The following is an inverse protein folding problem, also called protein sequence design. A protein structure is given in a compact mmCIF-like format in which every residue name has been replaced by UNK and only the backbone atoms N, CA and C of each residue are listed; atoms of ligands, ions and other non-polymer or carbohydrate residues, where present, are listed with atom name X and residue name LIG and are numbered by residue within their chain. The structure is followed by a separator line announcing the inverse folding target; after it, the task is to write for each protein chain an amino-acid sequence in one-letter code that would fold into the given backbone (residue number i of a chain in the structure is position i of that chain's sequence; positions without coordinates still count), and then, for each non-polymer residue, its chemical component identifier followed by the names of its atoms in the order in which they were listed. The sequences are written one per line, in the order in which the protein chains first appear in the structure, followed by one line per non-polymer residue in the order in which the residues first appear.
data_IF_112805081831
#
_entry.id   IF_112805081831
#
_cell.length_a   1.000
_cell.length_b   1.000
_cell.length_c   1.000
_cell.angle_alpha   90.00
_cell.angle_beta   90.00
_cell.angle_gamma   90.00
#
_symmetry.space_group_name_H-M   'P 1'
#
loop_
_entity.id
_entity.type
_entity.pdbx_description
1 polymer ?
#
# COMPACT_ATOMS: atom_id res chain seq x y z
N UNK A 1 -28.28 39.97 -19.62
CA UNK A 1 -27.23 39.69 -19.00
C UNK A 1 -27.86 38.96 -17.88
N UNK A 2 -27.23 37.77 -17.59
CA UNK A 2 -27.94 36.54 -16.82
C UNK A 2 -26.31 36.03 -16.63
N UNK A 3 -25.70 36.61 -15.21
CA UNK A 3 -24.87 35.85 -14.48
C UNK A 3 -25.05 33.99 -14.35
N UNK A 4 -23.87 33.14 -14.45
CA UNK A 4 -24.17 32.55 -14.28
C UNK A 4 -23.84 32.23 -12.39
N UNK A 5 -23.97 30.74 -11.70
CA UNK A 5 -23.17 31.15 -10.60
C UNK A 5 -22.42 30.26 -10.61
N UNK A 6 -21.42 30.66 -9.62
CA UNK A 6 -19.84 29.75 -9.56
C UNK A 6 -19.86 28.23 -9.43
N UNK A 7 -18.97 27.82 -10.33
CA UNK A 7 -18.22 26.55 -10.63
C UNK A 7 -17.78 26.49 -9.19
N UNK A 8 -18.26 25.52 -8.29
CA UNK A 8 -17.78 25.32 -7.09
C UNK A 8 -16.14 24.18 -7.39
N UNK A 9 -15.23 24.94 -7.16
CA UNK A 9 -13.28 24.02 -7.06
C UNK A 9 -13.51 22.87 -6.66
N UNK A 10 -12.91 22.14 -7.55
CA UNK A 10 -12.92 20.62 -7.03
C UNK A 10 -11.68 20.44 -5.77
N UNK A 11 -11.09 21.58 -5.72
CA UNK A 11 -9.77 21.52 -4.35
C UNK A 11 -10.65 21.53 -3.08
N UNK A 12 -11.68 21.91 -2.75
CA UNK A 12 -12.49 21.81 -1.22
C UNK A 12 -13.10 21.07 -0.99
N UNK A 13 -13.01 19.43 -1.79
CA UNK A 13 -13.44 18.49 -1.11
C UNK A 13 -12.19 17.60 -0.83
N UNK A 14 -10.87 17.74 -1.33
CA UNK A 14 -9.66 17.55 -1.05
C UNK A 14 -9.19 17.52 0.18
N UNK A 15 -9.48 19.06 0.43
CA UNK A 15 -8.79 19.63 1.73
C UNK A 15 -8.87 18.76 3.28
N UNK A 16 -10.20 17.90 3.21
CA UNK A 16 -10.18 17.33 4.90
C UNK A 16 -9.30 16.04 4.45
N UNK A 17 -8.58 15.70 3.56
CA UNK A 17 -7.77 14.40 3.40
C UNK A 17 -6.54 14.83 3.55
N UNK A 18 -6.42 15.79 3.00
CA UNK A 18 -4.87 16.42 3.08
C UNK A 18 -4.38 17.31 4.34
N UNK A 19 -4.68 17.28 5.11
CA UNK A 19 -4.30 18.37 6.53
C UNK A 19 -3.47 16.94 7.12
N UNK A 20 -2.26 16.16 7.14
CA UNK A 20 -1.45 15.61 7.46
C UNK A 20 -0.11 15.24 6.85
N UNK A 21 0.31 16.74 7.20
CA UNK A 21 1.50 16.98 6.60
C UNK A 21 2.73 16.26 7.64
N UNK A 22 3.24 15.79 7.92
CA UNK A 22 4.11 15.51 8.62
C UNK A 22 5.61 16.25 8.54
N UNK A 23 5.93 17.44 8.69
CA UNK A 23 6.83 18.28 8.99
C UNK A 23 7.41 18.68 10.22
N UNK A 24 7.94 18.83 10.87
CA UNK A 24 9.22 18.81 11.85
C UNK A 24 8.38 19.82 13.16
N UNK A 25 8.54 19.36 14.02
CA UNK A 25 8.58 20.49 15.84
C UNK A 25 7.82 20.82 16.32
N UNK A 26 6.76 20.10 16.63
CA UNK A 26 5.90 20.82 17.98
C UNK A 26 6.10 20.43 18.64
N UNK A 27 6.57 20.80 20.15
CA UNK A 27 6.53 20.40 21.21
C UNK A 27 5.31 19.78 21.77
N UNK A 28 4.99 18.03 22.64
CA UNK A 28 4.52 17.72 23.17
C UNK A 28 3.61 18.06 24.08
N UNK A 29 3.46 18.94 24.68
CA UNK A 29 2.94 19.22 26.22
C UNK A 29 1.33 20.68 26.24
N UNK A 30 1.26 20.94 24.85
CA UNK A 30 0.02 21.78 24.86
C UNK A 30 -1.47 21.60 24.45
N UNK A 31 -1.20 19.78 23.85
CA UNK A 31 -2.32 19.55 22.57
C UNK A 31 -3.34 18.14 23.82
N UNK A 32 -3.40 18.29 25.12
CA UNK A 32 -3.64 16.91 25.98
C UNK A 32 -4.95 17.84 26.55
N UNK A 33 -5.98 17.93 25.64
CA UNK A 33 -6.90 18.69 26.81
C UNK A 33 -8.52 17.98 25.92
N UNK A 34 -9.04 16.92 26.20
CA UNK A 34 -10.50 16.89 26.24
C UNK A 34 -10.61 16.30 24.78
N UNK A 35 -10.33 14.85 24.12
CA UNK A 35 -11.50 14.20 23.60
C UNK A 35 -11.33 13.10 24.46
N UNK A 36 -12.50 12.54 25.34
CA UNK A 36 -12.83 11.29 25.75
C UNK A 36 -13.10 10.22 24.77
N UNK A 37 -12.22 9.75 23.80
CA UNK A 37 -12.75 8.63 23.04
C UNK A 37 -12.99 8.00 23.98
N UNK A 38 -13.79 6.67 24.17
CA UNK A 38 -14.47 5.53 24.53
C UNK A 38 -13.35 4.67 24.17
N UNK A 39 -12.84 4.05 25.00
CA UNK A 39 -12.11 2.82 24.72
C UNK A 39 -13.07 1.66 23.94
N UNK A 40 -13.54 1.74 22.93
CA UNK A 40 -14.10 0.64 22.37
C UNK A 40 -13.45 0.59 20.79
N UNK A 41 -13.22 -0.38 20.32
CA UNK A 41 -12.70 -0.52 18.93
C UNK A 41 -10.88 0.24 18.58
N UNK A 42 -10.39 -0.92 19.50
CA UNK A 42 -9.00 -0.61 18.70
C UNK A 42 -8.93 -1.40 17.44
N UNK A 43 -9.06 -1.09 15.96
CA UNK A 43 -9.27 -1.87 15.24
C UNK A 43 -8.23 -2.92 14.72
N UNK A 44 -8.51 -3.89 15.29
CA UNK A 44 -7.38 -5.65 15.09
C UNK A 44 -6.52 -5.35 14.43
N UNK A 45 -4.95 -4.92 14.81
CA UNK A 45 -3.72 -5.27 14.05
C UNK A 45 -3.94 -5.88 12.63
N UNK A 46 -3.78 -5.63 11.25
CA UNK A 46 -3.92 -6.55 10.71
C UNK A 46 -3.03 -7.86 10.75
N UNK A 47 -3.96 -8.98 10.56
CA UNK A 47 -3.22 -10.41 11.13
C UNK A 47 -2.98 -11.24 9.76
N UNK A 48 -1.96 -11.61 8.65
CA UNK A 48 -2.20 -12.29 7.99
C UNK A 48 -2.35 -13.36 8.20
N UNK A 49 -1.68 -14.24 9.40
CA UNK A 49 -1.94 -15.61 10.06
C UNK A 49 -3.37 -15.47 10.15
N UNK A 50 -4.57 -14.74 10.60
CA UNK A 50 -5.30 -15.25 10.79
C UNK A 50 -6.51 -14.63 9.61
N UNK A 51 -6.16 -14.26 8.83
CA UNK A 51 -6.44 -14.16 7.34
C UNK A 51 -6.45 -15.20 6.31
N UNK A 52 -4.80 -16.31 6.43
CA UNK A 52 -4.61 -17.24 6.02
C UNK A 52 -5.31 -18.66 6.74
N UNK A 53 -5.64 -18.34 8.24
CA UNK A 53 -5.53 -19.65 8.65
C UNK A 53 -4.29 -20.49 9.09
N UNK A 54 -4.16 -21.55 9.76
CA UNK A 54 -3.54 -22.11 10.27
C UNK A 54 -2.45 -22.81 9.31
N UNK A 55 -3.52 -23.82 8.37
CA UNK A 55 -2.67 -24.36 7.40
C UNK A 55 -1.86 -23.90 6.48
N UNK A 56 -2.40 -22.73 5.78
CA UNK A 56 -1.80 -21.94 4.67
C UNK A 56 -0.70 -21.29 5.78
N UNK A 57 -0.69 -20.82 7.04
CA UNK A 57 0.28 -19.94 7.54
C UNK A 57 1.42 -21.09 7.63
N UNK A 58 1.56 -22.45 7.95
CA UNK A 58 2.51 -22.77 7.85
C UNK A 58 2.78 -23.39 6.56
N UNK A 59 1.98 -23.43 5.84
CA UNK A 59 3.33 -23.87 4.27
C UNK A 59 3.85 -22.32 4.04
N UNK A 60 3.71 -21.92 4.27
CA UNK A 60 5.11 -20.34 4.29
C UNK A 60 6.50 -20.51 4.78
N UNK A 61 7.12 -20.42 3.98
CA UNK A 61 8.71 -20.38 4.49
C UNK A 61 8.92 -19.33 5.94
N UNK A 62 9.76 -20.50 7.01
CA UNK A 62 9.80 -19.43 8.38
C UNK A 62 10.00 -17.49 8.06
N UNK A 63 10.68 -17.76 7.04
CA UNK A 63 11.14 -16.27 7.00
C UNK A 63 10.15 -15.22 6.52
N UNK A 64 9.36 -16.00 5.35
CA UNK A 64 7.88 -15.00 5.00
C UNK A 64 7.11 -14.91 6.50
N UNK A 65 6.64 -15.95 7.19
CA UNK A 65 5.98 -15.94 8.47
C UNK A 65 6.33 -14.69 9.64
N UNK A 66 8.27 -14.58 9.71
CA UNK A 66 8.08 -13.83 10.40
C UNK A 66 8.50 -12.25 10.01
N UNK A 67 8.37 -11.87 8.56
CA UNK A 67 8.38 -10.77 7.83
C UNK A 67 6.82 -10.33 8.09
N UNK A 68 5.74 -11.56 7.92
CA UNK A 68 4.35 -11.17 8.25
C UNK A 68 4.27 -11.21 9.74
N UNK A 69 4.23 -11.43 10.45
CA UNK A 69 4.17 -11.64 11.77
C UNK A 69 3.53 -10.03 12.28
N UNK A 70 2.08 -10.98 13.48
CA UNK A 70 1.59 -9.49 14.09
C UNK A 70 2.39 -8.37 14.55
N UNK A 71 3.20 -8.91 15.47
CA UNK A 71 4.19 -8.04 15.72
C UNK A 71 5.39 -7.50 15.25
N UNK A 72 5.32 -7.64 14.01
CA UNK A 72 6.35 -6.93 13.27
C UNK A 72 6.85 -5.62 13.06
N UNK A 73 7.97 -5.03 14.41
CA UNK A 73 8.40 -3.76 14.27
C UNK A 73 8.68 -3.30 13.05
N UNK A 74 8.32 -1.92 13.64
CA UNK A 74 8.96 -1.41 11.74
C UNK A 74 10.27 -1.74 11.23
N UNK A 75 9.89 -2.32 9.94
CA UNK A 75 10.99 -3.08 9.19
C UNK A 75 11.29 -2.21 7.56
N UNK A 76 12.36 -1.90 7.82
CA UNK A 76 13.33 -1.33 6.22
C UNK A 76 14.11 -2.25 5.47
N UNK A 77 13.38 -2.87 4.22
CA UNK A 77 13.88 -3.41 3.28
C UNK A 77 14.64 -2.87 2.26
N UNK A 78 16.17 -2.88 2.36
CA UNK A 78 16.53 -2.84 1.14
C UNK A 78 16.97 -3.23 -0.44
N UNK A 79 16.80 -2.77 -1.08
CA UNK A 79 16.83 -3.79 -2.94
C UNK A 79 16.75 -3.04 -3.82
N UNK A 80 16.61 -3.39 -5.07
CA UNK A 80 16.11 -3.01 -6.46
C UNK A 80 15.00 -3.32 -7.24
N UNK A 81 14.44 -3.00 -7.81
CA UNK A 81 13.19 -3.26 -8.39
C UNK A 81 14.41 -3.72 -9.88
N UNK A 82 14.34 -4.63 -10.20
CA UNK A 82 15.00 -5.52 -12.06
C UNK A 82 14.12 -4.82 -12.55
N UNK A 83 12.85 -4.91 -12.65
CA UNK A 83 12.04 -4.21 -13.42
C UNK A 83 11.30 -3.46 -13.09
N UNK A 84 10.43 -2.40 -13.85
CA UNK A 84 9.44 -1.51 -13.64
C UNK A 84 8.71 -0.80 -14.67
N UNK A 85 7.87 -1.17 -15.23
CA UNK A 85 7.38 -1.32 -16.76
C UNK A 85 5.46 -0.97 -16.58
N UNK A 86 5.27 0.09 -17.35
CA UNK A 86 3.97 0.61 -17.65
C UNK A 86 3.99 0.53 -19.15
N UNK A 87 2.46 -0.09 -19.77
CA UNK A 87 2.18 0.43 -20.36
C UNK A 87 1.75 1.38 -21.09
N UNK A 88 1.06 1.76 -22.39
CA UNK A 88 1.18 3.21 -22.69
C UNK A 88 -0.70 3.72 -21.95
N UNK A 89 -1.38 2.51 -22.00
CA UNK A 89 -2.65 2.78 -21.06
C UNK A 89 -2.08 2.79 -19.44
N UNK A 90 -1.25 2.38 -19.28
CA UNK A 90 -1.14 2.24 -17.63
C UNK A 90 -0.26 3.71 -17.61
N UNK A 91 0.53 3.98 -18.35
CA UNK A 91 1.32 5.78 -17.77
C UNK A 91 0.06 6.65 -18.15
N UNK A 92 -0.92 6.49 -18.95
CA UNK A 92 -1.89 7.39 -18.78
C UNK A 92 -2.89 7.06 -17.76
N UNK A 93 -3.09 6.12 -17.27
CA UNK A 93 -3.97 5.65 -16.01
C UNK A 93 -2.95 6.30 -14.67
N UNK A 94 -1.49 5.83 -14.56
CA UNK A 94 -0.54 6.51 -13.34
C UNK A 94 -0.84 8.22 -13.54
N UNK A 95 -1.28 8.65 -15.08
CA UNK A 95 -1.17 10.04 -14.61
C UNK A 95 -2.17 10.94 -14.83
N UNK A 96 -3.27 10.10 -14.90
CA UNK A 96 -4.56 10.33 -14.35
C UNK A 96 -4.62 10.38 -12.81
N UNK A 97 -4.21 8.82 -12.21
CA UNK A 97 -4.28 8.87 -10.75
C UNK A 97 -3.21 9.81 -10.20
N UNK A 98 -2.41 10.76 -10.53
CA UNK A 98 -1.20 11.56 -10.23
C UNK A 98 -2.05 13.01 -9.38
N UNK A 99 -3.35 13.05 -10.91
CA UNK A 99 -4.50 14.29 -9.76
C UNK A 99 -4.91 14.06 -8.56
N UNK A 100 -4.58 12.44 -8.29
CA UNK A 100 -4.96 11.95 -6.83
C UNK A 100 -4.57 11.24 -6.12
N UNK A 101 -3.12 11.41 -6.17
CA UNK A 101 -2.38 10.57 -5.59
C UNK A 101 -2.13 9.25 -5.94
N UNK A 102 -0.32 8.92 -6.30
CA UNK A 102 0.04 7.72 -7.09
C UNK A 102 -0.24 6.74 -6.47
N UNK A 103 -0.86 5.70 -6.95
CA UNK A 103 -1.00 4.45 -6.09
C UNK A 103 0.11 3.16 -6.56
N UNK A 104 0.96 3.74 -7.88
CA UNK A 104 1.74 2.92 -8.71
C UNK A 104 3.11 3.90 -8.64
N UNK A 105 3.93 3.35 -9.11
CA UNK A 105 5.40 4.03 -9.29
C UNK A 105 5.06 4.96 -11.11
N UNK A 106 5.30 6.25 -10.88
CA UNK A 106 4.86 7.02 -12.40
C UNK A 106 5.97 7.21 -13.20
N UNK A 107 6.79 6.41 -13.09
CA UNK A 107 7.63 6.06 -14.19
C UNK A 107 8.57 4.45 -14.62
N UNK A 108 9.04 4.32 -15.48
CA UNK A 108 9.57 2.74 -15.91
C UNK A 108 11.22 3.20 -15.75
N UNK A 109 11.84 1.85 -15.36
CA UNK A 109 12.98 1.26 -15.69
C UNK A 109 13.45 0.22 -15.09
N UNK A 110 15.05 0.14 -15.37
CA UNK A 110 15.69 -1.17 -15.10
C UNK A 110 16.50 -0.65 -13.56
N UNK A 111 16.38 -1.90 -12.99
CA UNK A 111 17.82 -1.56 -12.11
C UNK A 111 17.47 -0.49 -11.13
N UNK A 112 16.36 -0.70 -10.61
CA UNK A 112 15.93 0.59 -9.60
C UNK A 112 16.22 0.44 -8.43
N UNK A 113 17.14 1.20 -7.68
CA UNK A 113 17.25 0.77 -6.37
C UNK A 113 15.75 1.61 -5.84
N UNK A 114 16.15 0.72 -4.40
CA UNK A 114 14.64 1.20 -3.78
C UNK A 114 14.42 0.67 -2.09
N UNK A 115 14.14 1.19 -1.28
CA UNK A 115 14.05 0.99 0.24
C UNK A 115 12.59 1.02 0.54
N UNK A 116 11.86 0.23 1.12
CA UNK A 116 10.61 -0.56 1.45
C UNK A 116 10.53 -0.65 3.07
N UNK A 117 9.49 0.47 3.50
CA UNK A 117 9.52 0.85 4.84
C UNK A 117 7.87 0.00 5.31
N UNK A 118 8.34 -0.66 6.43
CA UNK A 118 6.81 -1.48 6.89
C UNK A 118 6.58 -1.06 8.30
N UNK A 119 5.24 -0.31 8.35
CA UNK A 119 5.56 0.55 10.03
C UNK A 119 3.70 0.57 10.29
N UNK A 120 3.65 0.47 11.40
CA UNK A 120 2.24 0.52 12.12
C UNK A 120 1.42 1.83 12.49
N UNK A 121 0.65 1.89 12.16
CA UNK A 121 -0.04 3.09 11.79
C UNK A 121 -1.00 3.32 13.42
N UNK A 122 -0.91 5.09 13.95
CA UNK A 122 -1.65 5.01 14.65
C UNK A 122 -3.44 4.31 14.82
N UNK A 123 -3.65 3.96 13.47
CA UNK A 123 -5.10 3.64 13.60
C UNK A 123 -5.64 2.12 13.27
N UNK A 124 -3.98 1.27 13.92
CA UNK A 124 -4.13 0.03 13.74
C UNK A 124 -3.96 -0.78 12.70
N UNK A 125 -3.54 0.18 11.59
CA UNK A 125 -3.11 -0.45 10.04
C UNK A 125 -1.49 -0.57 10.42
N UNK A 126 -1.44 -1.01 9.10
CA UNK A 126 0.33 -1.34 8.46
C UNK A 126 0.50 -0.62 7.46
N UNK A 127 1.27 0.32 7.42
CA UNK A 127 1.81 1.55 5.97
C UNK A 127 3.16 0.89 5.34
N UNK A 128 2.64 0.45 4.15
CA UNK A 128 3.40 0.14 3.17
C UNK A 128 4.15 1.05 2.27
N UNK A 129 5.23 1.88 2.50
CA UNK A 129 6.09 2.82 1.78
C UNK A 129 7.19 2.40 1.14
N UNK A 130 7.57 2.69 -0.20
CA UNK A 130 8.18 1.96 -0.94
C UNK A 130 8.80 3.59 -1.92
N UNK A 131 10.25 3.95 -1.25
CA UNK A 131 10.68 4.66 -1.95
C UNK A 131 11.35 4.38 -3.13
N UNK A 132 12.08 4.76 -4.75
CA UNK A 132 12.09 4.49 -5.97
C UNK A 132 13.13 5.45 -6.10
N UNK A 133 14.39 5.18 -6.27
CA UNK A 133 15.29 5.90 -6.95
C UNK A 133 15.86 5.96 -8.37
N UNK A 134 15.21 6.49 -8.62
CA UNK A 134 15.05 6.76 -10.48
C UNK A 134 16.00 7.86 -10.67
N UNK A 135 17.14 6.79 -11.87
CA UNK A 135 18.43 7.91 -12.70
C UNK A 135 17.98 9.24 -12.57
N UNK A 136 18.83 10.09 -12.36
CA UNK A 136 18.31 11.74 -12.63
C UNK A 136 17.33 12.54 -12.07
N UNK A 137 16.25 11.61 -11.07
CA UNK A 137 14.98 12.37 -10.47
C UNK A 137 14.98 12.11 -9.26
N UNK A 138 14.30 12.65 -8.35
CA UNK A 138 13.62 12.53 -6.84
C UNK A 138 13.79 11.70 -6.73
N UNK A 139 13.17 11.35 -5.69
CA UNK A 139 12.74 9.94 -5.03
C UNK A 139 11.45 10.04 -5.42
N UNK A 140 10.81 8.88 -5.70
CA UNK A 140 9.56 8.77 -5.89
C UNK A 140 9.00 8.45 -4.68
N UNK A 141 8.40 8.59 -3.89
CA UNK A 141 7.28 7.42 -2.80
C UNK A 141 5.86 7.35 -2.70
N UNK A 142 5.89 6.27 -2.92
CA UNK A 142 4.37 5.15 -3.09
C UNK A 142 4.33 4.36 -1.48
N UNK A 143 3.35 5.23 -1.15
CA UNK A 143 2.77 4.68 0.27
C UNK A 143 1.40 4.40 0.08
N UNK A 144 0.70 3.13 0.68
CA UNK A 144 -0.02 2.86 0.75
C UNK A 144 -0.21 1.61 2.11
N UNK A 145 -1.98 1.83 3.15
CA UNK A 145 -1.78 1.63 4.31
C UNK A 145 -2.62 0.41 4.02
N UNK A 146 -2.65 -0.56 4.59
CA UNK A 146 -3.49 -2.16 4.87
C UNK A 146 -4.31 -2.10 6.48
N UNK A 147 -5.50 -2.15 6.29
CA UNK A 147 -6.49 -2.10 7.07
C UNK A 147 -7.15 -3.27 7.06
N UNK A 148 -7.58 -4.08 8.61
CA UNK A 148 -9.00 -4.86 8.33
C UNK A 148 -10.63 -4.15 8.25
N UNK A 149 -11.31 -4.39 7.79
CA UNK A 149 -12.35 -4.27 7.60
C UNK A 149 -13.01 -4.21 9.06
N UNK A 150 -14.22 -3.87 9.02
CA UNK A 150 -15.46 -4.79 10.08
C UNK A 150 -15.75 -5.88 9.95
N UNK A 151 -15.92 -6.16 8.55
CA UNK A 151 -16.34 -7.62 8.27
C UNK A 151 -15.11 -8.60 7.90
N UNK A 152 -13.66 -8.26 8.66
CA UNK A 152 -13.01 -8.89 8.17
C UNK A 152 -11.97 -9.51 6.76
N UNK A 153 -12.45 -8.43 5.92
CA UNK A 153 -11.61 -8.13 4.51
C UNK A 153 -10.76 -7.48 4.68
N UNK A 154 -9.10 -7.71 4.39
CA UNK A 154 -7.92 -7.10 4.07
C UNK A 154 -7.92 -5.82 2.69
N UNK A 155 -8.40 -4.62 3.42
CA UNK A 155 -8.56 -3.12 2.57
C UNK A 155 -7.06 -2.85 2.30
N UNK A 156 -6.35 -2.09 1.29
CA UNK A 156 -5.64 -1.30 1.11
C UNK A 156 -6.03 -0.34 1.03
N UNK A 157 -5.54 1.28 1.38
CA UNK A 157 -6.18 1.68 1.80
C UNK A 157 -5.10 2.92 0.63
N UNK A 158 -5.45 3.65 -0.78
CA UNK A 158 -4.49 4.27 -1.40
C UNK A 158 -5.10 5.69 -1.54
N UNK A 159 -4.43 6.30 -2.08
CA UNK A 159 -4.38 8.07 -2.27
C UNK A 159 -5.71 8.21 -2.54
N UNK A 160 -6.63 9.82 -2.48
CA UNK A 160 -8.02 10.03 -2.88
C UNK A 160 -8.67 9.27 -2.04
N UNK A 161 -8.92 8.34 -1.30
CA UNK A 161 -10.27 7.97 -1.43
C UNK A 161 -10.40 6.79 -1.76
N UNK A 162 -9.19 6.23 -2.33
CA UNK A 162 -9.73 4.54 -3.57
C UNK A 162 -9.03 3.85 -2.37
N UNK A 163 -9.99 2.68 -2.83
CA UNK A 163 -9.93 1.20 -1.60
C UNK A 163 -9.84 0.39 -2.60
N UNK A 164 -8.73 -0.58 -1.98
CA UNK A 164 -8.39 -1.84 -2.76
C UNK A 164 -9.00 -3.33 -1.98
N UNK A 165 -10.00 -3.86 -2.30
CA UNK A 165 -10.15 -4.96 -1.19
C UNK A 165 -9.33 -5.74 -1.59
N UNK A 166 -8.65 -6.88 -1.13
CA UNK A 166 -7.68 -7.86 -0.97
C UNK A 166 -8.38 -9.29 -0.86
N UNK A 167 -8.09 -10.22 -1.73
CA UNK A 167 -7.83 -11.47 -1.16
C UNK A 167 -6.17 -11.95 -0.74
N UNK A 168 -6.16 -12.68 0.29
CA UNK A 168 -4.69 -13.26 0.70
C UNK A 168 -4.59 -14.93 0.64
N UNK A 169 -4.05 -15.46 0.23
CA UNK A 169 -3.75 -16.89 0.01
C UNK A 169 -2.11 -17.23 0.03
N UNK A 170 -1.83 -18.35 0.22
CA UNK A 170 -0.70 -18.74 0.25
C UNK A 170 -0.81 -20.17 -0.59
N UNK A 171 0.18 -20.27 -1.43
CA UNK A 171 0.36 -21.41 -2.94
C UNK A 171 1.85 -21.91 -2.91
N UNK A 172 1.60 -22.70 -2.94
CA UNK A 172 3.63 -23.47 -3.33
C UNK A 172 4.21 -22.46 -2.24
N UNK A 173 4.36 -22.22 -1.48
CA UNK A 173 5.46 -21.36 -0.54
C UNK A 173 5.31 -19.76 -0.86
N UNK A 174 4.52 -19.31 -1.10
CA UNK A 174 4.22 -18.07 -2.06
C UNK A 174 3.08 -17.34 -1.36
N UNK A 175 3.33 -16.35 -1.12
CA UNK A 175 2.39 -15.13 -0.29
C UNK A 175 1.64 -14.54 -1.54
N UNK A 176 0.31 -14.79 -1.60
CA UNK A 176 -0.27 -13.88 -2.15
C UNK A 176 -1.51 -12.65 -2.25
N UNK A 177 -1.72 -11.74 -2.64
CA UNK A 177 -2.55 -10.46 -2.41
C UNK A 177 -3.29 -10.41 -3.34
N UNK A 178 -4.20 -10.34 -3.72
CA UNK A 178 -5.11 -10.16 -5.23
C UNK A 178 -6.46 -9.60 -5.05
N UNK A 179 -6.47 -8.12 -5.51
CA UNK A 179 -7.30 -7.35 -5.62
C UNK A 179 -9.12 -7.79 -5.85
N UNK A 180 -9.76 -7.94 -5.38
CA UNK A 180 -10.88 -8.64 -5.63
C UNK A 180 -11.79 -7.31 -6.05
N UNK A 181 -12.34 -5.85 -5.81
CA UNK A 181 -12.82 -5.19 -6.08
C UNK A 181 -12.19 -3.61 -5.32
N UNK A 182 -12.38 -2.76 -5.80
CA UNK A 182 -12.26 -1.39 -5.63
C UNK A 182 -13.57 -0.33 -5.50
N UNK A 183 -13.16 0.35 -4.04
CA UNK A 183 -14.32 1.26 -3.77
C UNK A 183 -13.58 2.93 -3.47
N UNK A 184 -14.69 3.72 -3.67
CA UNK A 184 -14.23 5.89 -3.30
C UNK A 184 -15.38 5.22 -1.77
N UNK A 185 -14.16 5.94 -0.97
CA UNK A 185 -14.64 6.35 0.12
C UNK A 185 -14.96 7.62 0.89
N UNK A 186 -15.74 8.50 1.07
CA UNK A 186 -15.89 9.40 1.35
C UNK A 186 -16.86 9.83 2.39
N UNK A 187 -16.29 9.69 3.68
CA UNK A 187 -16.70 9.87 5.02
C UNK A 187 -17.43 8.64 5.27
N UNK A 188 -18.59 8.68 5.16
CA UNK A 188 -19.59 7.23 5.64
C UNK A 188 -19.93 6.56 3.95
N UNK A 189 -20.03 7.25 3.40
CA UNK A 189 -20.19 6.59 1.92
C UNK A 189 -19.30 5.73 1.15
N UNK A 190 -19.55 4.65 0.81
CA UNK A 190 -18.72 3.34 0.33
C UNK A 190 -19.36 3.26 -1.29
N UNK A 191 -18.79 3.55 -2.48
CA UNK A 191 -19.07 3.66 -3.52
C UNK A 191 -18.59 2.56 -3.96
N UNK A 192 -18.72 1.57 -4.64
CA UNK A 192 -18.51 0.23 -5.52
C UNK A 192 -17.73 1.00 -6.86
N UNK A 193 -16.96 0.77 -6.69
CA UNK A 193 -16.00 1.29 -8.28
C UNK A 193 -16.13 0.02 -9.45
N UNK A 194 -17.08 0.19 -10.44
CA UNK A 194 -17.39 -0.34 -11.48
C UNK A 194 -16.20 -1.45 -12.39
N UNK A 195 -16.38 -2.79 -12.21
CA UNK A 195 -15.31 -3.48 -12.46
C UNK A 195 -14.73 -3.20 -14.27
N UNK A 196 -15.16 -2.48 -14.61
CA UNK A 196 -14.54 -2.02 -16.05
C UNK A 196 -13.50 -1.06 -15.82
N UNK A 197 -13.64 0.37 -14.71
CA UNK A 197 -13.32 1.41 -14.79
C UNK A 197 -12.04 1.23 -13.68
N UNK A 198 -11.60 -0.10 -12.77
CA UNK A 198 -10.08 0.65 -12.16
C UNK A 198 -8.95 0.22 -13.27
N UNK A 199 -8.03 0.17 -12.57
CA UNK A 199 -6.93 -0.10 -13.16
C UNK A 199 -6.54 -1.85 -13.84
N UNK A 200 -7.66 -2.34 -12.98
CA UNK A 200 -7.63 -3.79 -13.38
C UNK A 200 -7.48 -4.75 -12.09
N UNK A 201 -6.92 -5.75 -12.28
CA UNK A 201 -6.75 -7.11 -10.86
C UNK A 201 -5.44 -6.51 -10.79
N UNK A 202 -5.28 -5.86 -9.85
CA UNK A 202 -3.98 -6.06 -8.95
C UNK A 202 -3.64 -7.36 -8.12
N UNK A 203 -2.12 -8.10 -8.45
CA UNK A 203 -1.61 -9.49 -8.36
C UNK A 203 -0.24 -9.25 -7.18
N UNK A 204 0.10 -8.99 -6.14
CA UNK A 204 1.35 -9.06 -5.45
C UNK A 204 1.69 -10.49 -5.46
N UNK A 205 2.72 -10.60 -5.28
CA UNK A 205 3.71 -12.23 -4.81
C UNK A 205 4.78 -11.61 -4.09
N UNK A 206 4.88 -12.24 -2.92
CA UNK A 206 6.37 -12.36 -1.92
C UNK A 206 6.65 -13.89 -1.83
N UNK A 207 7.77 -13.82 -2.71
CA UNK A 207 8.83 -15.33 -2.36
C UNK A 207 9.68 -15.13 -2.03
N UNK A 208 9.63 -15.66 -0.71
CA UNK A 208 10.87 -16.40 -0.16
C UNK A 208 12.39 -16.98 -1.03
N UNK A 209 13.37 -16.15 -1.25
CA UNK A 209 14.32 -16.57 -1.70
C UNK A 209 15.70 -17.38 -1.15
N UNK A 210 15.72 -17.72 0.22
CA UNK A 210 16.43 -18.12 1.05
C UNK A 210 17.36 -16.92 1.37
N UNK A 211 18.25 -17.41 2.51
CA UNK A 211 19.22 -16.15 2.47
C UNK A 211 19.18 -14.69 2.88
N UNK A 212 18.13 -14.36 4.00
CA UNK A 212 16.96 -13.67 4.34
C UNK A 212 17.34 -12.68 3.26
N UNK A 213 16.74 -12.49 1.95
CA UNK A 213 16.13 -12.33 0.72
C UNK A 213 14.68 -12.79 0.45
N UNK A 214 14.04 -11.65 -0.30
CA UNK A 214 12.88 -12.30 -1.15
C UNK A 214 12.99 -11.26 -2.03
N UNK A 215 11.74 -11.78 -2.94
CA UNK A 215 11.44 -11.55 -4.19
C UNK A 215 9.86 -10.09 -4.13
N UNK A 216 9.31 -9.48 -4.85
CA UNK A 216 7.94 -9.37 -4.60
C UNK A 216 7.76 -8.41 -5.94
N UNK A 217 6.70 -9.24 -6.57
CA UNK A 217 6.41 -9.29 -7.91
C UNK A 217 4.86 -8.45 -7.57
N UNK A 218 4.64 -7.29 -8.59
CA UNK A 218 3.02 -6.67 -8.46
C UNK A 218 2.88 -6.70 -9.91
N UNK A 219 1.59 -7.39 -10.59
CA UNK A 219 1.14 -7.34 -11.66
C UNK A 219 -0.56 -6.00 -11.54
N UNK A 220 -0.01 -5.44 -12.63
CA UNK A 220 -1.46 -5.06 -12.60
C UNK A 220 -2.18 -5.40 -14.13
N UNK A 221 -3.08 -5.99 -14.03
CA UNK A 221 -4.04 -6.58 -15.43
C UNK A 221 -5.59 -6.13 -15.83
N UNK A 222 -5.57 -5.14 -16.57
CA UNK A 222 -7.24 -4.99 -17.23
C UNK A 222 -7.86 -5.48 -18.06
N UNK A 223 -8.74 -6.39 -18.09
CA UNK A 223 -9.36 -6.89 -18.48
C UNK A 223 -9.33 -6.94 -20.12
N UNK A 224 -9.31 -6.00 -20.45
CA UNK A 224 -9.26 -5.42 -21.88
C UNK A 224 -7.86 -4.57 -22.78
N UNK A 225 -7.35 -4.20 -21.76
CA UNK A 225 -5.64 -3.48 -21.75
C UNK A 225 -4.91 -4.13 -21.53
N UNK A 226 -5.02 -5.43 -21.27
CA UNK A 226 -4.70 -6.64 -20.85
C UNK A 226 -2.79 -5.88 -19.84
N UNK A 227 -1.72 -6.25 -19.62
CA UNK A 227 -0.80 -5.95 -18.43
C UNK A 227 -0.82 -4.28 -18.51
N UNK A 228 -1.41 -3.35 -17.57
CA UNK A 228 -1.12 -2.44 -17.54
C UNK A 228 0.53 -1.31 -16.89
N UNK A 229 0.27 -2.49 -15.65
CA UNK A 229 1.36 -2.13 -14.97
C UNK A 229 2.15 -3.27 -14.43
N UNK A 230 3.60 -3.47 -14.51
CA UNK A 230 3.89 -4.61 -13.95
C UNK A 230 5.85 -4.16 -13.49
N UNK A 231 5.84 -4.72 -11.88
CA UNK A 231 6.88 -4.83 -11.38
C UNK A 231 7.28 -5.73 -10.78
N UNK A 232 8.86 -6.19 -10.50
CA UNK A 232 9.29 -7.42 -10.04
C UNK A 232 10.52 -6.77 -9.48
N UNK A 233 11.22 -7.23 -7.93
CA UNK A 233 11.94 -6.61 -7.58
C UNK A 233 13.00 -7.43 -6.25
N UNK A 234 14.10 -7.47 -5.50
CA UNK A 234 14.90 -8.47 -4.90
C UNK A 234 15.05 -7.51 -3.35
N UNK A 235 14.57 -7.86 -2.68
CA UNK A 235 14.83 -6.79 -1.16
C UNK A 235 15.71 -8.17 -0.40
N UNK A 236 16.40 -7.12 0.87
CA UNK A 236 16.63 -8.15 1.78
C UNK A 236 16.22 -7.62 3.31
N UNK A 237 16.08 -8.71 4.09
CA UNK A 237 15.87 -8.50 5.81
C UNK A 237 16.50 -7.31 5.84
N UNK A 238 16.10 -6.47 6.99
CA UNK A 238 17.46 -5.86 7.93
C UNK A 238 18.37 -6.90 8.82
N UNK A 239 19.71 -6.62 8.73
CA UNK A 239 20.24 -7.23 9.15
C UNK A 239 20.07 -7.80 10.57
N UNK A 240 20.26 -8.80 11.43
CA UNK A 240 19.70 -8.83 12.85
C UNK A 240 21.00 -8.17 13.63
N UNK A 241 20.21 -7.35 14.40
CA UNK A 241 21.63 -6.60 15.34
C UNK A 241 22.27 -7.78 15.65
N UNK A 242 23.52 -7.24 15.17
CA UNK A 242 25.06 -8.03 15.68
C UNK A 242 24.45 -8.27 17.46
N UNK A 243 23.91 -9.60 18.09
CA UNK A 243 24.56 -9.36 19.24
C UNK A 243 25.76 -9.14 19.66
N UNK A 244 26.19 -7.67 19.78
CA UNK A 244 27.64 -7.16 20.26
C UNK A 244 28.07 -8.35 21.46
N UNK A 245 28.77 -9.33 21.43
CA UNK A 245 29.78 -9.59 22.31
C UNK A 245 30.14 -8.68 23.73
#
# INVERSE_FOLDING_TARGET
MRTFPHLLSARSVCNFCLDRNYGHNMNASTVMARLRVRPADHPASVSVRTLLGETAWFSLPATTRARFADHAASAEYRGEFAEVRASFAGRLLAMCCRLIGTPVAPFTGTNIPATVKVFATPDGGTAWQRIYEFPGREPCVVESIKRLSREGTLIEALPACLRMALDVYARDGVLHFVSNAYYFELGRMRIRVLDWLPPGTTHVEHIDLGNGSFRFTMRVRHRWLGEVFYQTGCFRDPASPSASR
#
